data_IF_390230642331
#
_entry.id   IF_390230642331
#
_cell.length_a   1.000
_cell.length_b   1.000
_cell.length_c   1.000
_cell.angle_alpha   90.00
_cell.angle_beta   90.00
_cell.angle_gamma   90.00
#
_symmetry.space_group_name_H-M   'P 1'
#
loop_
_entity.id
_entity.type
_entity.pdbx_description
1 polymer ?
#
# COMPACT_ATOMS: atom_id res chain seq x y z
N UNK A 1 14.32 17.75 -5.27
CA UNK A 1 13.77 16.59 -6.09
C UNK A 1 13.10 16.28 -6.02
N UNK A 2 12.04 15.31 -7.19
CA UNK A 2 10.73 14.53 -7.10
C UNK A 2 11.22 13.45 -6.71
N UNK A 3 11.03 12.38 -6.01
CA UNK A 3 11.61 11.35 -5.98
C UNK A 3 11.40 10.71 -7.34
N UNK A 4 12.31 9.96 -7.73
CA UNK A 4 12.63 9.27 -9.21
C UNK A 4 10.75 7.85 -8.69
N UNK A 5 9.85 8.37 -9.47
CA UNK A 5 8.88 6.95 -8.94
C UNK A 5 9.56 5.50 -9.94
N UNK A 6 9.76 4.81 -9.23
CA UNK A 6 10.23 3.36 -9.83
C UNK A 6 8.70 2.92 -10.84
N UNK A 7 9.44 2.72 -12.26
CA UNK A 7 8.75 1.80 -13.45
C UNK A 7 7.56 0.74 -12.50
N UNK A 8 8.15 0.11 -11.31
CA UNK A 8 7.07 -0.46 -10.61
C UNK A 8 5.95 0.11 -9.80
N UNK A 9 6.07 1.24 -9.17
CA UNK A 9 5.25 1.82 -8.97
C UNK A 9 3.96 2.45 -9.95
N UNK A 10 5.03 2.97 -11.06
CA UNK A 10 3.83 3.30 -12.36
C UNK A 10 2.83 2.64 -12.50
N UNK A 11 3.63 1.18 -12.94
CA UNK A 11 2.92 -0.06 -13.28
C UNK A 11 0.90 -0.37 -12.20
N UNK A 12 1.91 -0.47 -11.03
CA UNK A 12 0.58 -0.64 -10.35
C UNK A 12 -0.37 0.56 -10.59
N UNK A 13 -0.08 1.79 -10.34
CA UNK A 13 -0.76 3.29 -10.34
C UNK A 13 -1.87 2.63 -11.86
N UNK A 14 -1.43 2.59 -12.63
CA UNK A 14 -2.02 2.27 -14.00
C UNK A 14 -3.14 1.37 -14.25
N UNK A 15 -2.48 -0.07 -13.43
CA UNK A 15 -3.42 -0.73 -13.17
C UNK A 15 -4.44 -0.59 -12.15
N UNK A 16 -4.19 0.24 -11.15
CA UNK A 16 -5.56 1.12 -10.38
C UNK A 16 -6.36 1.87 -10.69
N UNK A 17 -5.80 2.56 -11.46
CA UNK A 17 -6.81 3.79 -12.31
C UNK A 17 -7.24 2.71 -13.65
N UNK A 18 -7.02 1.93 -14.45
CA UNK A 18 -7.61 0.87 -14.74
C UNK A 18 -8.75 0.32 -13.78
N UNK A 19 -8.63 -0.57 -12.50
CA UNK A 19 -9.36 -0.78 -11.63
C UNK A 19 -10.45 0.35 -11.30
N UNK A 20 -10.09 1.49 -11.33
CA UNK A 20 -10.97 2.47 -10.63
C UNK A 20 -12.43 2.81 -11.69
N UNK A 21 -12.17 2.10 -13.18
CA UNK A 21 -13.03 2.74 -13.92
C UNK A 21 -14.20 1.33 -14.31
N UNK A 22 -13.58 0.24 -13.15
CA UNK A 22 -14.72 -0.53 -12.76
C UNK A 22 -15.91 -0.51 -11.84
N UNK A 23 -16.55 -1.16 -12.79
CA UNK A 23 -17.80 -1.57 -11.34
C UNK A 23 -17.21 -2.41 -9.98
N UNK A 24 -18.08 -2.27 -9.04
CA UNK A 24 -17.76 -2.83 -7.61
C UNK A 24 -18.20 -4.62 -8.45
N UNK A 25 -17.25 -5.06 -7.98
CA UNK A 25 -17.42 -6.68 -7.94
C UNK A 25 -17.04 -7.36 -8.94
N UNK A 26 -16.49 -6.47 -10.16
CA UNK A 26 -16.31 -6.93 -11.98
C UNK A 26 -14.89 -7.84 -11.35
N UNK A 27 -14.83 -8.58 -12.19
CA UNK A 27 -13.73 -10.02 -12.21
C UNK A 27 -12.53 -9.36 -12.95
N UNK A 28 -11.18 -9.34 -12.70
CA UNK A 28 -10.09 -9.17 -13.35
C UNK A 28 -9.41 -10.06 -13.54
N UNK A 29 -8.64 -10.36 -15.21
CA UNK A 29 -7.60 -11.27 -15.01
C UNK A 29 -6.81 -11.57 -14.47
N UNK A 30 -6.04 -12.40 -14.47
CA UNK A 30 -5.31 -12.69 -13.47
C UNK A 30 -4.99 -12.37 -11.88
N UNK A 31 -5.83 -12.68 -11.27
CA UNK A 31 -6.36 -11.66 -9.49
C UNK A 31 -5.16 -12.00 -8.81
N UNK A 32 -4.39 -13.62 -8.99
CA UNK A 32 -3.40 -13.87 -7.66
C UNK A 32 -1.96 -13.59 -8.33
N UNK A 33 -1.83 -13.03 -9.79
CA UNK A 33 -0.32 -11.92 -9.94
C UNK A 33 -0.20 -10.81 -8.77
N UNK A 34 1.30 -11.95 -8.38
CA UNK A 34 1.73 -10.89 -7.29
C UNK A 34 2.97 -10.10 -8.21
N UNK A 35 2.96 -8.59 -8.15
CA UNK A 35 3.31 -7.63 -8.42
C UNK A 35 4.10 -7.51 -7.58
N UNK A 36 5.95 -7.48 -7.82
CA UNK A 36 6.74 -6.81 -7.09
C UNK A 36 6.77 -5.07 -6.94
N UNK A 37 6.59 -4.68 -5.63
CA UNK A 37 6.38 -3.20 -5.22
C UNK A 37 7.99 -2.93 -5.36
N UNK A 38 8.82 -3.35 -4.03
CA UNK A 38 10.14 -2.51 -3.73
C UNK A 38 10.97 -4.40 -3.21
N UNK A 39 12.00 -3.48 -2.42
CA UNK A 39 13.32 -4.50 -1.38
C UNK A 39 13.27 -3.60 -0.42
N UNK A 40 12.87 -4.14 0.65
CA UNK A 40 13.19 -3.22 1.86
C UNK A 40 14.79 -2.73 1.92
N UNK A 41 15.58 -1.82 1.17
CA UNK A 41 16.50 -1.79 1.69
C UNK A 41 16.83 -0.44 1.96
N UNK A 42 18.17 0.08 2.13
CA UNK A 42 18.39 1.76 2.56
C UNK A 42 17.11 2.02 3.75
N UNK A 43 16.60 1.44 4.72
CA UNK A 43 15.57 1.92 5.84
C UNK A 43 16.62 2.99 6.42
N UNK A 44 15.98 3.64 7.21
CA UNK A 44 16.63 4.36 7.83
C UNK A 44 16.64 3.85 9.31
N UNK A 45 15.81 3.09 9.94
CA UNK A 45 15.93 2.73 10.60
C UNK A 45 16.88 0.88 10.52
N UNK A 46 18.23 1.04 11.17
CA UNK A 46 19.31 -0.22 10.97
C UNK A 46 18.68 -1.53 11.75
N UNK A 47 17.97 -1.65 12.89
CA UNK A 47 16.56 -2.44 12.81
C UNK A 47 15.45 -2.99 12.55
N UNK A 48 15.95 -2.68 10.99
CA UNK A 48 14.37 -2.71 10.73
C UNK A 48 14.00 -4.03 10.16
N UNK A 49 12.96 -4.97 10.78
CA UNK A 49 12.69 -6.18 10.80
C UNK A 49 12.43 -7.04 9.79
N UNK A 50 12.23 -6.42 8.83
CA UNK A 50 12.19 -7.33 7.20
C UNK A 50 13.38 -6.41 6.73
N UNK A 51 14.58 -6.08 6.80
CA UNK A 51 15.77 -5.88 5.95
C UNK A 51 15.69 -6.65 5.16
N UNK A 52 16.35 -6.37 3.53
CA UNK A 52 16.28 -6.96 2.76
C UNK A 52 15.15 -8.38 2.05
N UNK A 53 14.35 -7.80 2.51
CA UNK A 53 12.88 -8.72 2.18
C UNK A 53 12.18 -7.92 0.87
N UNK A 54 11.70 -8.65 -0.05
CA UNK A 54 10.92 -8.27 -1.21
C UNK A 54 9.24 -8.21 -0.76
N UNK A 55 9.03 -7.33 -1.45
CA UNK A 55 7.81 -7.21 -0.81
C UNK A 55 7.00 -6.96 -2.75
N UNK A 56 5.53 -7.90 -2.42
CA UNK A 56 4.88 -7.58 -3.50
C UNK A 56 3.38 -7.28 -3.02
N UNK A 57 2.66 -6.92 -4.05
CA UNK A 57 0.65 -6.88 -3.80
C UNK A 57 0.48 -8.03 -5.14
N UNK A 58 -0.88 -8.54 -5.14
CA UNK A 58 -1.66 -8.88 -5.60
C UNK A 58 -2.67 -8.25 -6.66
N UNK A 59 -2.82 -8.17 -7.79
CA UNK A 59 -3.89 -7.57 -8.87
C UNK A 59 -5.21 -7.65 -7.47
N UNK A 60 -5.58 -8.82 -6.97
CA UNK A 60 -6.60 -8.77 -6.38
C UNK A 60 -6.75 -7.64 -5.36
N UNK A 61 -5.50 -7.52 -4.52
CA UNK A 61 -5.09 -6.77 -3.15
C UNK A 61 -5.39 -5.06 -3.75
N UNK A 62 -4.67 -4.64 -5.22
CA UNK A 62 -4.88 -3.69 -5.17
C UNK A 62 -6.42 -3.38 -5.68
N UNK A 63 -7.09 -4.18 -6.48
CA UNK A 63 -8.09 -3.84 -7.11
C UNK A 63 -9.27 -3.77 -5.49
N UNK A 64 -8.75 -4.72 -4.51
CA UNK A 64 -9.78 -4.67 -3.22
C UNK A 64 -9.37 -3.33 -2.64
N UNK A 65 -8.59 -2.65 -2.82
CA UNK A 65 -7.67 -1.17 -2.06
C UNK A 65 -8.50 -0.13 -3.36
N UNK A 66 -8.32 -0.02 -4.37
CA UNK A 66 -9.49 1.04 -4.99
C UNK A 66 -10.38 1.16 -4.76
N UNK A 67 -11.27 -0.04 -4.60
CA UNK A 67 -13.11 -0.19 -4.35
C UNK A 67 -12.60 0.46 -3.56
N UNK A 68 -12.34 -0.05 -2.32
CA UNK A 68 -12.69 0.11 -0.67
C UNK A 68 -12.61 2.03 -0.78
N UNK A 69 -11.44 2.30 -1.15
CA UNK A 69 -11.01 3.82 -1.37
C UNK A 69 -12.20 4.68 -2.52
N UNK A 70 -12.16 4.14 -3.58
CA UNK A 70 -13.54 4.52 -4.45
C UNK A 70 -14.65 5.15 -3.58
N UNK A 71 -15.46 3.92 -2.49
CA UNK A 71 -16.67 4.30 -1.76
C UNK A 71 -16.27 5.18 -1.04
N UNK A 72 -15.01 4.98 -0.03
CA UNK A 72 -15.13 5.38 0.81
C UNK A 72 -14.62 7.35 1.34
N UNK A 73 -13.79 7.91 -0.20
CA UNK A 73 -13.41 9.09 -0.78
C UNK A 73 -14.28 9.66 -1.50
N UNK A 74 -15.37 9.20 -2.05
CA UNK A 74 -16.81 9.35 -3.24
C UNK A 74 -17.71 10.26 -2.36
N UNK A 75 -17.46 9.71 -1.06
CA UNK A 75 -17.94 10.65 0.51
C UNK A 75 -18.14 12.05 0.15
N UNK A 76 -17.22 12.45 0.02
CA UNK A 76 -16.19 13.81 0.72
C UNK A 76 -15.45 14.58 -0.84
N UNK A 77 -15.05 13.58 -1.88
CA UNK A 77 -14.03 14.10 -2.94
C UNK A 77 -14.78 13.98 -4.24
N UNK A 78 -14.53 14.79 -5.04
CA UNK A 78 -14.53 14.87 -6.13
C UNK A 78 -13.76 14.07 -6.88
N UNK A 79 -14.45 13.02 -8.37
CA UNK A 79 -14.01 12.04 -8.65
C UNK A 79 -12.31 11.84 -8.96
N UNK A 80 -11.89 13.04 -9.30
CA UNK A 80 -10.86 13.88 -9.95
C UNK A 80 -9.42 13.52 -8.66
N UNK A 81 -9.99 13.92 -7.36
CA UNK A 81 -9.34 14.43 -6.16
C UNK A 81 -9.22 12.76 -5.81
N UNK A 82 -10.37 11.61 -5.77
CA UNK A 82 -10.18 10.23 -5.61
C UNK A 82 -9.17 9.31 -5.76
N UNK A 83 -9.21 9.75 -7.33
CA UNK A 83 -8.11 8.77 -7.65
C UNK A 83 -6.36 9.43 -7.91
N UNK A 84 -6.66 10.62 -7.51
CA UNK A 84 -5.18 11.40 -6.86
C UNK A 84 -4.89 10.89 -5.54
N UNK A 85 -5.70 10.83 -4.77
CA UNK A 85 -5.49 10.40 -3.21
C UNK A 85 -5.22 8.71 -3.36
N UNK A 86 -5.84 7.91 -3.82
CA UNK A 86 -5.30 6.43 -4.55
C UNK A 86 -4.17 6.29 -4.75
N UNK A 87 -3.88 7.01 -5.99
CA UNK A 87 -2.79 6.94 -6.38
C UNK A 87 -0.95 7.38 -5.82
N UNK A 88 -1.95 8.40 -4.69
CA UNK A 88 -0.46 8.88 -3.81
C UNK A 88 0.10 7.96 -2.70
N UNK A 89 -1.64 7.17 -1.86
CA UNK A 89 -1.05 5.66 -1.27
C UNK A 89 -0.43 4.76 -1.85
N UNK A 90 -0.41 4.39 -3.20
CA UNK A 90 0.09 3.97 -4.20
C UNK A 90 1.67 4.02 -4.32
N UNK A 91 2.09 5.33 -4.56
CA UNK A 91 3.05 6.34 -4.73
C UNK A 91 4.04 6.07 -3.46
N UNK A 92 3.39 6.06 -1.94
CA UNK A 92 4.16 6.30 -0.61
C UNK A 92 4.07 4.58 0.07
N UNK A 93 3.64 3.61 -0.43
CA UNK A 93 3.81 2.21 0.13
C UNK A 93 5.56 2.31 -0.07
N UNK A 94 6.65 2.48 -0.53
CA UNK A 94 8.36 1.98 -0.80
C UNK A 94 8.40 2.87 0.85
N UNK A 95 8.02 4.39 0.58
CA UNK A 95 8.48 4.69 2.10
C UNK A 95 7.80 4.25 3.17
N UNK A 96 6.39 3.89 3.35
CA UNK A 96 5.71 3.36 4.36
C UNK A 96 6.42 2.36 4.60
N UNK A 97 7.24 1.60 3.78
CA UNK A 97 7.24 -0.12 4.19
C UNK A 97 8.66 -0.08 4.76
N UNK A 98 9.15 1.21 4.51
CA UNK A 98 11.34 1.10 4.43
C UNK A 98 11.55 2.25 6.01
N UNK A 99 10.30 3.39 5.92
CA UNK A 99 10.82 4.67 6.99
C UNK A 99 9.22 4.39 7.31
N UNK A 100 8.73 4.18 8.25
CA UNK A 100 7.45 3.94 8.38
C UNK A 100 7.65 4.58 10.27
N UNK A 101 6.90 5.10 10.84
CA UNK A 101 6.67 6.05 11.59
C UNK A 101 6.33 4.88 12.93
N UNK A 102 5.49 3.69 13.05
CA UNK A 102 4.79 3.18 13.48
C UNK A 102 4.99 1.53 12.79
N UNK A 103 5.58 0.72 14.31
CA UNK A 103 5.16 -0.47 13.57
C UNK A 103 4.58 -1.33 14.26
N UNK A 104 3.61 -2.27 13.72
CA UNK A 104 2.71 -3.11 15.09
C UNK A 104 2.96 -4.23 14.54
N UNK A 105 3.04 -5.86 15.23
CA UNK A 105 3.06 -7.15 14.92
C UNK A 105 1.80 -7.98 15.18
N UNK A 106 1.41 -8.74 14.67
CA UNK A 106 0.75 -9.75 15.17
C UNK A 106 1.27 -11.00 15.42
N UNK A 107 1.45 -11.79 16.71
CA UNK A 107 2.58 -12.78 16.73
C UNK A 107 1.80 -14.19 16.12
N UNK A 108 0.45 -13.85 15.97
CA UNK A 108 -0.27 -14.91 15.04
C UNK A 108 -1.62 -14.34 14.54
N UNK A 109 -1.43 -14.59 13.16
CA UNK A 109 -0.99 -15.03 11.84
C UNK A 109 -0.04 -13.70 11.93
N UNK A 110 1.18 -14.07 11.46
CA UNK A 110 2.39 -13.00 11.15
C UNK A 110 2.30 -11.83 9.95
N UNK A 111 0.90 -10.73 10.64
CA UNK A 111 0.76 -10.04 10.07
C UNK A 111 1.36 -8.80 10.99
N UNK A 112 2.15 -7.89 9.80
CA UNK A 112 3.10 -6.70 10.09
C UNK A 112 2.06 -5.78 9.64
N UNK A 113 1.68 -4.22 10.22
CA UNK A 113 1.35 -3.03 10.30
C UNK A 113 2.60 -1.86 10.21
N UNK A 114 2.75 -1.23 9.33
CA UNK A 114 3.56 -0.35 9.25
C UNK A 114 2.70 0.57 8.21
N UNK A 115 2.98 2.10 9.57
CA UNK A 115 2.48 3.15 9.51
C UNK A 115 3.04 4.20 9.25
N UNK A 116 2.85 5.31 8.51
CA UNK A 116 3.69 6.45 8.79
C UNK A 116 2.57 7.82 8.59
N UNK A 117 3.12 8.80 9.04
CA UNK A 117 2.36 9.90 9.64
C UNK A 117 2.89 10.66 8.52
N UNK A 118 1.70 12.13 7.83
CA UNK A 118 1.99 12.70 6.77
C UNK A 118 1.52 13.94 7.28
N UNK A 119 2.19 15.34 7.30
CA UNK A 119 1.55 16.41 8.34
C UNK A 119 0.87 16.82 7.12
N UNK A 120 -0.42 17.74 7.36
CA UNK A 120 -1.69 17.80 6.85
C UNK A 120 -2.17 16.76 5.61
N UNK A 121 -1.78 15.45 5.82
CA UNK A 121 -2.36 14.67 4.98
C UNK A 121 -2.95 13.08 5.91
N UNK A 122 -4.21 12.47 5.59
CA UNK A 122 -3.95 11.32 6.29
C UNK A 122 -2.61 10.32 6.12
N UNK A 123 -2.72 9.63 7.53
CA UNK A 123 -1.77 8.62 7.49
C UNK A 123 -1.92 7.32 6.37
N UNK A 124 -0.98 6.73 6.19
CA UNK A 124 -1.03 5.28 5.41
C UNK A 124 -0.63 4.49 6.65
N UNK A 125 -1.41 3.22 6.32
CA UNK A 125 -1.11 1.95 7.19
C UNK A 125 -1.28 0.63 6.10
N UNK A 126 -0.36 0.00 6.22
CA UNK A 126 0.03 -0.82 5.10
C UNK A 126 -0.06 -2.60 6.02
N UNK A 127 -1.14 -3.18 5.76
CA UNK A 127 -0.89 -4.55 6.49
C UNK A 127 0.00 -5.15 5.03
N UNK A 128 1.04 -6.01 5.74
CA UNK A 128 1.67 -6.59 4.88
C UNK A 128 1.76 -7.94 5.61
N UNK A 129 2.15 -9.55 5.05
CA UNK A 129 1.67 -10.67 5.58
C UNK A 129 3.05 -11.52 5.03
N UNK A 130 4.04 -12.69 5.84
CA UNK A 130 4.50 -13.28 5.05
C UNK A 130 4.36 -13.99 3.90
N UNK A 131 4.98 -14.11 2.95
CA UNK A 131 4.36 -15.23 1.94
C UNK A 131 4.92 -16.70 2.96
N UNK A 132 3.78 -17.63 2.80
CA UNK A 132 4.07 -18.79 3.35
C UNK A 132 4.65 -19.75 2.74
N UNK A 133 5.40 -19.60 0.94
CA UNK A 133 5.67 -20.52 0.78
C UNK A 133 7.44 -19.55 0.27
N UNK A 134 8.09 -18.39 0.63
CA UNK A 134 8.96 -17.91 0.44
C UNK A 134 9.56 -17.39 1.46
N UNK A 135 10.76 -17.54 1.52
CA UNK A 135 11.72 -16.74 3.00
C UNK A 135 11.94 -15.37 2.53
N UNK A 136 12.16 -14.68 2.92
CA UNK A 136 12.07 -13.26 3.03
C UNK A 136 11.51 -12.17 1.98
N UNK A 137 10.01 -12.93 1.75
CA UNK A 137 8.94 -12.02 0.80
C UNK A 137 7.76 -11.88 1.59
N UNK A 138 7.45 -10.80 1.15
CA UNK A 138 5.76 -9.92 2.32
C UNK A 138 5.35 -9.72 1.07
N UNK A 139 3.53 -9.29 1.48
CA UNK A 139 2.58 -9.51 0.68
C UNK A 139 1.93 -8.56 1.23
N UNK A 140 1.64 -7.21 0.49
CA UNK A 140 0.53 -6.34 0.87
C UNK A 140 -0.72 -6.63 0.83
N UNK A 141 -1.47 -7.16 1.83
CA UNK A 141 -2.65 -7.30 1.88
C UNK A 141 -3.69 -6.37 1.82
N UNK A 142 -3.14 -5.13 2.76
CA UNK A 142 -4.18 -3.88 2.48
C UNK A 142 -3.50 -2.79 2.83
N UNK A 143 -4.32 -1.78 2.11
CA UNK A 143 -3.44 -0.12 2.41
C UNK A 143 -4.49 0.63 2.81
N UNK A 144 -4.74 1.34 3.77
CA UNK A 144 -5.72 2.29 4.52
C UNK A 144 -5.23 3.49 5.11
N UNK A 145 -5.72 4.42 4.84
CA UNK A 145 -6.17 5.84 4.96
C UNK A 145 -6.12 5.19 6.75
N UNK A 146 -5.82 5.88 7.74
CA UNK A 146 -5.71 6.34 8.65
C UNK A 146 -6.15 7.78 9.13
N UNK A 147 -7.12 8.49 9.81
CA UNK A 147 -7.71 9.64 10.32
C UNK A 147 -6.46 10.30 11.42
N UNK A 148 -6.20 11.47 11.06
CA UNK A 148 -5.38 11.85 12.21
C UNK A 148 -5.91 11.86 13.50
N UNK A 149 -5.73 11.14 14.85
CA UNK A 149 -5.92 11.27 15.87
C UNK A 149 -5.56 12.96 16.16
N UNK A 150 -6.48 13.55 16.07
CA UNK A 150 -6.86 14.97 16.86
C UNK A 150 -6.05 14.77 17.85
N UNK A 151 -4.93 15.54 18.46
CA UNK A 151 -4.14 14.99 19.64
C UNK A 151 -5.33 16.18 20.22
N UNK A 152 -5.79 15.00 21.29
CA UNK A 152 -6.70 16.10 22.61
C UNK A 152 -6.00 16.64 23.25
#
# INVERSE_FOLDING_TARGET
MRPVISRRINKIKDLAKGYYLLNKGDLIEKHDELLRIHTIKDSKNDKHPHKNNRVYISRRSIKHFVEERKIQLAKYHPEAEVLLRICFAIEQIPEVITNFDRYEFEPNPEKFFYTKHYPGEPSIRILCERSKNKNKTLEICSIHYKKQQRDK
#
